data_IF_484745048872
#
_entry.id   IF_484745048872
#
_cell.length_a   1.000
_cell.length_b   1.000
_cell.length_c   1.000
_cell.angle_alpha   90.00
_cell.angle_beta   90.00
_cell.angle_gamma   90.00
#
_symmetry.space_group_name_H-M   'P 1'
#
loop_
_entity.id
_entity.type
_entity.pdbx_description
1 polymer ?
#
# COMPACT_ATOMS: atom_id res chain seq x y z
N UNK A 1 14.70 -16.37 -0.40
CA UNK A 1 13.66 -16.46 0.79
C UNK A 1 12.80 -15.61 0.79
N UNK A 2 11.43 -16.51 0.26
CA UNK A 2 10.54 -14.76 0.24
C UNK A 2 9.02 -15.46 1.75
N UNK A 3 10.13 -14.38 2.79
CA UNK A 3 9.49 -13.99 4.45
C UNK A 3 8.15 -13.60 4.22
N UNK A 4 6.83 -14.58 4.70
CA UNK A 4 5.84 -13.78 4.93
C UNK A 4 6.23 -12.67 5.93
N UNK A 5 5.74 -11.56 6.01
CA UNK A 5 5.77 -10.12 6.90
C UNK A 5 4.54 -9.97 7.35
N UNK A 6 4.20 -10.15 8.44
CA UNK A 6 3.42 -9.88 9.20
C UNK A 6 3.53 -8.74 10.24
N UNK A 7 2.39 -7.82 9.87
CA UNK A 7 2.45 -6.44 10.91
C UNK A 7 1.07 -6.43 11.39
N UNK A 8 1.22 -5.33 12.99
CA UNK A 8 0.04 -5.48 13.85
C UNK A 8 -0.02 -3.70 13.90
N UNK A 9 -1.14 -3.46 13.33
CA UNK A 9 -1.64 -2.09 13.40
C UNK A 9 -1.70 -1.31 14.57
N UNK A 10 -1.80 0.09 14.79
CA UNK A 10 -2.55 0.55 15.65
C UNK A 10 -3.81 0.16 15.82
N UNK A 11 -4.44 -0.39 17.20
CA UNK A 11 -5.93 -1.14 17.32
C UNK A 11 -5.81 -2.30 16.91
N UNK A 12 -4.88 -2.76 17.33
CA UNK A 12 -4.39 -4.75 17.29
C UNK A 12 -4.99 -5.44 15.66
N UNK A 13 -5.49 -4.35 14.60
CA UNK A 13 -5.35 -5.17 13.35
C UNK A 13 -4.14 -5.29 12.72
N UNK A 14 -4.08 -7.04 12.60
CA UNK A 14 -3.01 -7.95 12.07
C UNK A 14 -3.37 -8.24 10.19
N UNK A 15 -2.24 -7.45 9.49
CA UNK A 15 -1.94 -7.78 8.42
C UNK A 15 -0.40 -8.46 7.69
N UNK A 16 -1.03 -9.94 6.64
CA UNK A 16 0.43 -10.24 6.02
C UNK A 16 0.53 -8.85 5.03
N UNK A 17 1.77 -8.66 4.88
CA UNK A 17 1.85 -8.06 3.66
C UNK A 17 2.03 -9.01 2.42
N UNK A 18 1.88 -8.18 1.26
CA UNK A 18 2.19 -8.74 -0.25
C UNK A 18 3.17 -8.32 -0.37
N UNK A 19 3.84 -8.97 -1.08
CA UNK A 19 5.70 -8.66 -1.56
C UNK A 19 5.47 -7.19 -2.34
N UNK A 20 6.50 -6.37 -2.52
CA UNK A 20 6.62 -4.83 -3.47
C UNK A 20 6.13 -5.35 -4.62
N UNK A 21 7.03 -6.89 -5.08
CA UNK A 21 6.96 -7.17 -6.46
C UNK A 21 5.58 -7.30 -7.26
N UNK A 22 4.75 -7.53 -6.22
CA UNK A 22 3.22 -7.84 -6.52
C UNK A 22 2.07 -6.54 -6.55
N UNK A 23 2.99 -5.29 -6.28
CA UNK A 23 2.59 -3.61 -6.52
C UNK A 23 1.68 -3.32 -8.02
N UNK A 24 2.35 -4.21 -8.98
CA UNK A 24 1.51 -3.27 -9.82
C UNK A 24 0.13 -4.61 -10.28
N UNK A 25 -0.48 -5.77 -9.34
CA UNK A 25 -1.40 -6.25 -9.20
C UNK A 25 -2.46 -5.54 -8.39
N UNK A 26 -1.92 -4.35 -8.07
CA UNK A 26 -3.14 -3.47 -6.69
C UNK A 26 -4.45 -3.64 -7.25
N UNK A 27 -5.29 -3.67 -6.81
CA UNK A 27 -6.55 -2.31 -7.24
C UNK A 27 -6.66 -1.53 -6.46
N UNK A 28 -6.09 -0.50 -7.78
CA UNK A 28 -6.03 1.44 -7.50
C UNK A 28 -7.43 1.61 -6.86
N UNK A 29 -8.65 1.17 -7.02
CA UNK A 29 -10.35 1.57 -6.18
C UNK A 29 -9.98 1.14 -4.74
N UNK A 30 -8.87 0.43 -4.78
CA UNK A 30 -9.59 -0.18 -2.98
C UNK A 30 -8.46 0.61 -2.02
N UNK A 31 -8.23 0.95 -1.28
CA UNK A 31 -8.03 1.76 0.35
C UNK A 31 -6.01 0.12 0.67
N UNK A 32 -5.11 0.59 0.51
CA UNK A 32 -4.23 0.00 0.86
C UNK A 32 -3.34 0.13 1.76
N UNK A 33 -2.26 -0.06 2.77
CA UNK A 33 -1.43 0.30 3.79
C UNK A 33 -0.01 -0.32 2.72
N UNK A 34 0.66 0.76 2.82
CA UNK A 34 2.04 0.90 2.43
C UNK A 34 2.94 0.80 3.51
N UNK A 35 3.52 -0.06 3.60
CA UNK A 35 4.56 -0.06 4.91
C UNK A 35 6.19 -0.36 4.20
N UNK A 36 6.82 1.12 5.02
CA UNK A 36 8.53 1.33 4.57
C UNK A 36 9.75 0.45 5.09
N UNK A 37 10.74 0.42 4.62
CA UNK A 37 11.81 0.00 5.90
C UNK A 37 12.13 0.75 6.92
N UNK A 38 11.64 2.16 7.04
CA UNK A 38 11.85 2.80 8.27
C UNK A 38 10.62 2.76 8.70
N UNK A 39 9.37 2.08 8.94
CA UNK A 39 8.54 1.42 9.67
C UNK A 39 7.64 2.62 9.65
N UNK A 40 7.65 3.64 8.83
CA UNK A 40 6.46 4.32 7.80
C UNK A 40 5.28 4.13 7.35
N UNK A 41 4.07 3.99 7.36
CA UNK A 41 2.82 3.69 6.97
C UNK A 41 2.42 4.59 6.33
N UNK A 42 1.79 4.59 5.10
CA UNK A 42 1.04 5.35 4.24
C UNK A 42 -0.41 4.37 3.98
N UNK A 43 -1.33 5.18 3.63
CA UNK A 43 -2.65 4.28 3.52
C UNK A 43 -2.98 5.50 2.50
N UNK A 44 -3.73 4.81 1.58
CA UNK A 44 -4.24 5.33 0.39
C UNK A 44 -4.26 4.86 -0.76
N UNK A 45 -4.62 4.68 -2.50
CA UNK A 45 -5.17 4.06 -3.95
C UNK A 45 -3.72 4.12 -4.21
N UNK A 46 -3.19 3.51 -5.04
CA UNK A 46 -2.38 3.31 -6.37
C UNK A 46 -2.40 2.81 -7.23
N UNK A 47 -2.70 3.28 -8.81
CA UNK A 47 -2.94 2.53 -9.59
C UNK A 47 -1.41 0.91 -9.78
N UNK A 48 -0.54 1.16 -9.08
CA UNK A 48 0.49 0.52 -8.84
C UNK A 48 1.83 0.56 -10.05
N UNK A 49 1.69 1.56 -10.74
CA UNK A 49 2.74 1.36 -11.87
C UNK A 49 3.83 2.41 -10.35
N UNK A 50 5.14 2.41 -11.50
CA UNK A 50 6.25 3.12 -11.18
C UNK A 50 7.03 3.48 -11.89
N UNK A 51 7.19 5.06 -11.77
CA UNK A 51 8.14 5.58 -12.84
C UNK A 51 9.43 5.31 -12.86
N UNK A 52 9.84 6.12 -13.86
CA UNK A 52 10.96 6.13 -14.03
C UNK A 52 12.38 6.64 -13.15
N UNK A 53 11.56 7.00 -12.15
CA UNK A 53 12.68 7.47 -11.01
C UNK A 53 12.33 6.72 -10.02
N UNK A 54 11.51 5.39 -10.29
CA UNK A 54 11.39 3.94 -9.32
C UNK A 54 10.18 4.58 -8.15
N UNK A 55 9.68 5.83 -8.08
CA UNK A 55 8.82 6.06 -7.49
C UNK A 55 7.04 5.10 -7.70
N UNK A 56 6.25 5.02 -7.05
CA UNK A 56 4.81 5.03 -7.09
C UNK A 56 3.86 5.87 -6.60
N UNK A 57 3.00 6.05 -7.30
CA UNK A 57 1.97 6.88 -6.47
C UNK A 57 1.08 6.61 -5.76
N UNK A 58 0.83 7.23 -4.21
CA UNK A 58 -0.19 7.16 -3.69
C UNK A 58 -0.78 8.61 -3.51
N UNK A 59 -2.44 8.18 -3.47
CA UNK A 59 -3.24 9.08 -3.50
C UNK A 59 -4.31 8.74 -2.34
N UNK A 60 -3.79 10.05 -1.59
CA UNK A 60 -4.93 9.97 -0.46
C UNK A 60 -6.30 9.94 -0.10
N UNK A 61 -6.27 9.11 0.80
CA UNK A 61 -8.15 8.27 1.28
C UNK A 61 -9.08 9.48 1.43
N UNK A 62 -8.54 10.43 2.35
CA UNK A 62 -9.41 11.20 2.96
C UNK A 62 -9.66 12.86 2.84
N UNK A 63 -8.89 13.50 2.05
CA UNK A 63 -8.39 14.57 1.23
C UNK A 63 -9.38 15.94 1.02
N UNK A 64 -11.25 15.06 0.64
CA UNK A 64 -12.38 15.91 0.63
C UNK A 64 -12.19 17.05 -0.98
N UNK A 65 -10.96 16.82 -1.55
CA UNK A 65 -10.66 17.72 -2.32
C UNK A 65 -10.93 16.67 -3.61
N UNK A 66 -11.83 17.15 -4.39
CA UNK A 66 -11.89 16.56 -6.01
C UNK A 66 -10.55 17.10 -6.64
N UNK A 67 -9.60 16.00 -7.20
CA UNK A 67 -8.24 16.58 -7.75
C UNK A 67 -7.25 16.12 -7.23
N UNK A 68 -6.65 15.57 -6.05
CA UNK A 68 -5.68 15.32 -5.50
C UNK A 68 -4.73 15.09 -5.75
N UNK A 69 -3.84 15.53 -6.43
CA UNK A 69 -2.04 14.78 -6.15
C UNK A 69 -1.65 14.06 -5.45
N UNK A 70 -1.21 13.24 -6.28
CA UNK A 70 -0.45 11.87 -5.17
C UNK A 70 0.40 12.51 -4.49
N UNK A 71 1.19 11.28 -3.43
CA UNK A 71 2.58 11.65 -3.17
C UNK A 71 3.63 10.97 -4.14
N UNK A 72 4.36 10.48 -4.78
CA UNK A 72 5.87 9.30 -5.06
C UNK A 72 6.14 9.19 -4.15
N UNK A 73 6.05 7.51 -3.82
CA UNK A 73 6.31 7.28 -3.11
C UNK A 73 7.99 6.38 -3.52
N UNK A 74 9.35 5.95 -3.19
CA UNK A 74 10.26 5.01 -3.77
C UNK A 74 9.46 3.27 -3.68
N UNK A 75 9.45 3.10 -4.64
CA UNK A 75 8.81 1.45 -4.60
C UNK A 75 10.31 0.44 -3.99
N UNK A 76 11.35 1.27 -4.04
CA UNK A 76 12.87 0.76 -3.69
C UNK A 76 12.68 0.14 -2.11
N UNK A 77 12.23 1.08 -1.09
CA UNK A 77 11.88 1.27 0.34
C UNK A 77 10.83 0.47 0.65
N UNK A 78 9.64 0.25 -0.06
CA UNK A 78 8.52 -0.60 0.20
C UNK A 78 9.03 -2.40 0.60
N UNK A 79 8.55 -2.11 1.99
CA UNK A 79 8.71 -3.37 2.36
C UNK A 79 7.49 -4.47 1.83
N UNK A 80 6.58 -3.72 1.94
CA UNK A 80 5.01 -4.79 1.50
C UNK A 80 4.17 -3.72 1.20
N UNK A 81 2.95 -4.11 1.58
CA UNK A 81 1.70 -3.98 1.05
C UNK A 81 0.58 -4.85 1.51
N UNK A 82 -1.02 -4.23 1.99
CA UNK A 82 -2.06 -5.00 2.36
C UNK A 82 -3.27 -4.13 2.04
N UNK A 83 -4.59 -4.18 1.79
CA UNK A 83 -5.83 -3.98 1.83
C UNK A 83 -5.76 -3.83 3.32
N UNK A 84 -6.53 -2.49 3.54
CA UNK A 84 -7.23 -1.61 4.38
C UNK A 84 -8.27 -2.99 4.80
N UNK A 85 -9.30 -3.05 3.86
CA UNK A 85 -10.26 -3.33 3.96
C UNK A 85 -9.89 -4.97 3.26
N UNK A 86 -9.87 -6.20 3.88
CA UNK A 86 -10.08 -7.27 3.17
C UNK A 86 -10.86 -7.40 1.80
N UNK A 87 -11.61 -7.83 1.31
CA UNK A 87 -12.87 -8.54 0.84
C UNK A 87 -13.05 -9.55 1.62
N UNK A 88 -14.52 -9.58 2.25
CA UNK A 88 -14.69 -10.54 3.24
C UNK A 88 -14.86 -11.83 2.38
N UNK A 89 -14.17 -13.13 2.48
CA UNK A 89 -13.85 -14.31 2.42
C UNK A 89 -15.72 -14.64 2.09
N UNK A 90 -16.73 -14.71 1.46
CA UNK A 90 -17.83 -15.20 1.53
C UNK A 90 -17.77 -16.57 2.15
N UNK A 91 -17.88 -16.91 3.19
CA UNK A 91 -18.09 -18.21 3.88
C UNK A 91 -19.31 -19.08 3.27
#
# INVERSE_FOLDING_TARGET
MSGKITVTFKGGKRRVLKSPDTLPMIDGRREAYFVFNNFQVYTGYSDGEVDEDGDFCVRAANSGIKGVAGIGLPAARLMGWAYVNPKRAKK
#
